data_IF_547170694011
#
_entry.id   IF_547170694011
#
_cell.length_a   1.000
_cell.length_b   1.000
_cell.length_c   1.000
_cell.angle_alpha   90.00
_cell.angle_beta   90.00
_cell.angle_gamma   90.00
#
_symmetry.space_group_name_H-M   'P 1'
#
loop_
_entity.id
_entity.type
_entity.pdbx_description
1 polymer ?
#
# COMPACT_ATOMS: atom_id res chain seq x y z
N UNK A 1 -24.87 -12.69 23.41
CA UNK A 1 -23.59 -12.76 22.91
C UNK A 1 -23.16 -12.72 21.37
N UNK A 2 -21.66 -12.66 21.77
CA UNK A 2 -21.33 -12.04 20.11
C UNK A 2 -21.01 -13.23 19.60
N UNK A 3 -21.62 -13.92 18.34
CA UNK A 3 -21.67 -14.97 17.50
C UNK A 3 -20.11 -15.33 17.18
N UNK A 4 -19.79 -16.67 17.36
CA UNK A 4 -18.42 -17.34 17.14
C UNK A 4 -18.00 -17.16 15.93
N UNK A 5 -18.70 -17.15 14.86
CA UNK A 5 -18.63 -16.55 13.74
C UNK A 5 -18.07 -15.37 13.52
N UNK A 6 -18.63 -14.43 13.84
CA UNK A 6 -18.62 -13.12 13.79
C UNK A 6 -17.29 -12.79 13.81
N UNK A 7 -16.65 -13.29 15.40
CA UNK A 7 -15.59 -12.92 16.16
C UNK A 7 -14.43 -14.22 15.32
N UNK A 8 -14.79 -15.02 14.61
CA UNK A 8 -13.68 -15.73 13.63
C UNK A 8 -13.41 -14.82 12.56
N UNK A 9 -14.46 -14.25 11.98
CA UNK A 9 -14.24 -13.39 10.63
C UNK A 9 -13.48 -11.81 10.95
N UNK A 10 -13.92 -11.93 12.11
CA UNK A 10 -13.35 -10.21 12.80
C UNK A 10 -11.39 -10.54 13.04
N UNK A 11 -11.51 -11.96 13.84
CA UNK A 11 -9.97 -12.46 13.87
C UNK A 11 -9.27 -12.93 12.64
N UNK A 12 -9.55 -13.16 11.60
CA UNK A 12 -9.82 -13.46 10.00
C UNK A 12 -9.24 -12.04 9.35
N UNK A 13 -9.83 -10.78 9.49
CA UNK A 13 -9.63 -9.66 9.17
C UNK A 13 -8.59 -9.43 9.79
N UNK A 14 -8.16 -9.42 10.93
CA UNK A 14 -7.64 -8.32 11.48
C UNK A 14 -6.06 -9.21 11.41
N UNK A 15 -6.06 -10.51 11.58
CA UNK A 15 -4.48 -11.14 10.93
C UNK A 15 -4.12 -11.10 9.49
N UNK A 16 -5.29 -10.74 8.23
CA UNK A 16 -4.70 -9.96 7.31
C UNK A 16 -4.35 -8.81 6.83
N UNK A 17 -5.04 -7.68 8.09
CA UNK A 17 -4.59 -6.77 8.56
C UNK A 17 -2.86 -6.47 8.53
N UNK A 18 -2.39 -7.63 10.11
CA UNK A 18 -1.00 -7.56 10.52
C UNK A 18 -0.47 -8.04 8.93
N UNK A 19 -0.64 -8.99 8.07
CA UNK A 19 -0.08 -9.62 6.81
C UNK A 19 0.08 -8.48 5.96
N UNK A 20 -1.52 -7.44 5.76
CA UNK A 20 -0.61 -6.40 5.15
C UNK A 20 0.31 -5.23 5.25
N UNK A 21 0.30 -5.19 6.86
CA UNK A 21 1.72 -3.85 7.41
C UNK A 21 3.16 -4.98 7.22
N UNK A 22 2.96 -6.37 7.32
CA UNK A 22 4.10 -7.07 7.23
C UNK A 22 4.47 -6.47 5.96
N UNK A 23 3.90 -7.20 4.87
CA UNK A 23 3.93 -7.11 3.35
C UNK A 23 4.38 -5.70 2.84
N UNK A 24 3.76 -4.70 3.64
CA UNK A 24 4.05 -3.45 3.42
C UNK A 24 5.63 -2.86 3.58
N UNK A 25 6.28 -3.54 5.02
CA UNK A 25 7.48 -3.21 5.21
C UNK A 25 8.11 -3.82 5.00
N UNK A 26 8.33 -5.11 4.54
CA UNK A 26 9.20 -6.25 3.99
C UNK A 26 9.46 -5.54 2.79
N UNK A 27 8.81 -5.32 1.26
CA UNK A 27 8.47 -4.71 0.13
C UNK A 27 9.45 -3.02 0.65
N UNK A 28 9.23 -2.84 1.38
CA UNK A 28 10.15 -1.05 1.66
C UNK A 28 11.24 -1.29 1.90
N UNK A 29 11.51 -2.37 2.18
CA UNK A 29 12.90 -2.46 3.12
C UNK A 29 13.93 -3.51 1.41
N UNK A 30 13.14 -4.22 1.52
CA UNK A 30 13.84 -5.33 -0.06
C UNK A 30 14.00 -4.34 -1.57
N UNK A 31 13.17 -3.31 -1.01
CA UNK A 31 13.04 -2.49 -2.37
C UNK A 31 13.87 -1.53 -2.62
N UNK A 32 14.41 -1.21 -1.34
CA UNK A 32 15.72 0.28 -0.96
C UNK A 32 16.87 -0.80 -1.29
N UNK A 33 17.38 -1.86 -1.87
CA UNK A 33 18.62 -2.71 -2.73
C UNK A 33 18.71 -1.72 -3.37
N UNK A 34 20.19 -1.48 -3.85
CA UNK A 34 20.42 -0.79 -5.13
C UNK A 34 19.78 -1.69 -6.63
N UNK A 35 19.16 -0.79 -7.27
CA UNK A 35 18.52 -2.06 -8.74
C UNK A 35 18.26 -0.55 -9.52
N UNK A 36 19.41 -0.63 -10.84
CA UNK A 36 19.05 0.52 -11.51
C UNK A 36 17.94 0.49 -12.04
N UNK A 37 16.82 0.04 -12.43
CA UNK A 37 15.87 0.57 -13.11
C UNK A 37 14.54 0.50 -11.98
N UNK A 38 14.74 0.18 -10.86
CA UNK A 38 13.58 0.29 -9.51
C UNK A 38 14.40 1.93 -9.12
N UNK A 39 14.86 2.19 -8.84
CA UNK A 39 15.48 3.75 -8.94
C UNK A 39 14.80 4.89 -9.46
N UNK A 40 14.91 4.48 -10.31
CA UNK A 40 14.20 5.08 -11.29
C UNK A 40 12.78 5.22 -11.28
N UNK A 41 12.25 4.09 -10.75
CA UNK A 41 10.15 3.67 -10.68
C UNK A 41 10.13 4.33 -9.66
N UNK A 42 10.44 4.12 -8.73
CA UNK A 42 10.26 4.10 -7.00
C UNK A 42 11.49 5.02 -6.47
N UNK A 43 11.07 6.01 -6.05
CA UNK A 43 11.77 6.89 -5.13
C UNK A 43 11.34 7.08 -3.88
N UNK A 44 12.80 7.11 -2.92
CA UNK A 44 12.85 7.29 -1.76
C UNK A 44 12.14 7.24 -0.81
N UNK A 45 11.60 8.36 -1.08
CA UNK A 45 10.21 8.74 -0.54
C UNK A 45 8.93 7.93 -0.70
N UNK A 46 8.42 7.54 -1.78
CA UNK A 46 7.64 6.61 -1.78
C UNK A 46 7.89 5.13 -1.06
N UNK A 47 8.93 4.58 -0.95
CA UNK A 47 9.43 3.56 0.13
C UNK A 47 9.51 3.91 1.50
N UNK A 48 9.68 4.92 1.77
CA UNK A 48 9.66 5.67 3.16
C UNK A 48 7.55 6.03 3.59
N UNK A 49 7.28 6.03 2.72
CA UNK A 49 5.39 6.46 3.03
C UNK A 49 4.77 5.21 3.36
N UNK A 50 5.30 4.08 2.40
CA UNK A 50 5.61 2.28 1.92
C UNK A 50 5.86 1.90 3.49
N UNK A 51 6.60 2.17 4.20
CA UNK A 51 7.53 1.77 5.57
C UNK A 51 6.37 2.17 6.53
N UNK A 52 6.64 3.84 6.47
CA UNK A 52 4.66 4.53 7.63
C UNK A 52 3.65 3.64 7.47
N UNK A 53 3.37 3.37 6.13
CA UNK A 53 2.09 2.73 5.90
C UNK A 53 1.84 1.59 6.54
N UNK A 54 2.83 0.28 6.73
CA UNK A 54 3.23 -0.88 7.53
C UNK A 54 3.57 -0.97 8.52
N UNK A 55 4.32 0.56 9.33
CA UNK A 55 4.03 0.83 10.92
C UNK A 55 2.53 1.17 11.26
N UNK A 56 2.21 2.02 10.71
CA UNK A 56 0.68 2.54 11.31
C UNK A 56 -0.37 0.87 11.21
N UNK A 57 -0.43 0.10 10.08
CA UNK A 57 -1.21 -0.77 10.12
C UNK A 57 -1.19 -2.15 11.21
N UNK A 58 0.40 -1.90 11.65
CA UNK A 58 0.59 -2.94 12.74
C UNK A 58 0.75 -2.52 13.85
N UNK A 59 0.75 -1.06 14.02
CA UNK A 59 0.16 -0.26 15.38
C UNK A 59 -1.21 -0.63 15.51
N UNK A 60 -2.20 -0.84 14.73
CA UNK A 60 -3.59 -0.60 14.24
C UNK A 60 -4.50 -2.18 14.80
N UNK A 61 -3.27 -3.07 14.28
CA UNK A 61 -3.55 -4.52 14.63
C UNK A 61 -3.02 -4.99 16.19
N UNK A 62 -1.79 -3.91 16.60
CA UNK A 62 -1.44 -4.58 17.99
C UNK A 62 -2.77 -3.76 19.14
N UNK A 63 -3.09 -2.51 18.63
CA UNK A 63 -4.30 -1.97 19.16
C UNK A 63 -5.78 -2.45 19.56
N UNK A 64 -6.12 -2.89 17.91
CA UNK A 64 -7.12 -3.87 18.09
C UNK A 64 -7.11 -5.45 18.82
N UNK A 65 -6.47 -6.20 19.23
CA UNK A 65 -6.02 -7.11 20.02
C UNK A 65 -6.56 -6.55 21.28
N UNK A 66 -5.63 -4.90 21.69
CA UNK A 66 -6.24 -5.07 23.34
C UNK A 66 -7.64 -4.06 23.52
N UNK A 67 -7.97 -3.35 21.87
CA UNK A 67 -9.39 -3.21 22.22
C UNK A 67 -10.85 -4.43 22.38
N UNK A 68 -10.39 -5.72 22.11
CA UNK A 68 -11.03 -7.13 21.62
C UNK A 68 -10.97 -7.41 23.36
N UNK A 69 -10.23 -7.40 23.53
CA UNK A 69 -9.41 -8.29 24.99
C UNK A 69 -10.53 -7.34 26.24
N UNK A 70 -11.02 -6.24 26.05
CA UNK A 70 -11.49 -4.95 27.07
C UNK A 70 -13.12 -5.96 27.96
N UNK A 71 -13.87 -5.83 28.51
CA UNK A 71 -14.38 -6.17 28.95
C UNK A 71 -15.94 -6.30 27.88
N UNK A 72 -16.69 -6.85 27.59
CA UNK A 72 -17.95 -6.96 27.11
C UNK A 72 -18.68 -5.52 27.11
N UNK A 73 -19.09 -4.88 28.47
CA UNK A 73 -19.61 -3.67 28.85
C UNK A 73 -18.83 -2.42 28.24
N UNK A 74 -17.15 -2.59 27.87
CA UNK A 74 -16.91 -1.36 27.61
C UNK A 74 -16.04 -1.70 25.93
N UNK A 75 -17.15 -0.56 25.35
CA UNK A 75 -16.95 -0.42 23.70
C UNK A 75 -16.24 0.69 23.03
N UNK A 76 -15.66 1.03 24.34
CA UNK A 76 -14.82 2.12 23.94
C UNK A 76 -13.52 2.07 23.02
N UNK A 77 -12.68 1.11 23.82
CA UNK A 77 -11.59 0.81 22.90
C UNK A 77 -12.09 0.05 21.28
N UNK A 78 -13.14 -0.40 21.10
CA UNK A 78 -13.67 -0.74 19.30
C UNK A 78 -13.90 0.34 19.13
N UNK A 79 -14.60 1.91 19.87
CA UNK A 79 -14.94 2.46 18.92
C UNK A 79 -13.39 3.72 18.45
N UNK A 80 -12.49 3.40 19.32
CA UNK A 80 -11.47 3.99 19.14
C UNK A 80 -10.36 3.23 17.77
N UNK A 81 -10.76 1.87 17.77
CA UNK A 81 -10.34 1.19 16.98
C UNK A 81 -10.89 1.43 15.19
N UNK A 82 -11.90 1.66 15.47
CA UNK A 82 -12.64 1.97 13.98
C UNK A 82 -12.03 3.64 13.57
N UNK A 83 -12.31 4.22 14.62
CA UNK A 83 -11.43 5.57 13.82
C UNK A 83 -9.64 5.52 13.72
N UNK A 84 -8.81 4.52 14.16
CA UNK A 84 -7.80 4.40 13.86
C UNK A 84 -7.97 3.49 12.67
N UNK A 85 -8.86 2.38 12.11
CA UNK A 85 -8.95 2.37 10.67
C UNK A 85 -9.78 2.79 9.54
N UNK A 86 -10.41 4.44 10.05
CA UNK A 86 -10.64 5.61 9.56
C UNK A 86 -9.52 6.15 9.12
N UNK A 87 -8.45 6.55 10.11
CA UNK A 87 -6.99 6.73 9.44
C UNK A 87 -5.96 6.34 8.76
N UNK A 88 -6.36 4.64 8.87
CA UNK A 88 -5.47 3.94 7.89
C UNK A 88 -5.79 3.97 6.01
N UNK A 89 -7.59 4.07 6.81
CA UNK A 89 -8.03 3.61 5.39
C UNK A 89 -7.57 5.22 4.15
N UNK A 90 -7.57 6.71 5.07
CA UNK A 90 -7.41 7.86 4.88
C UNK A 90 -5.75 7.64 3.61
N UNK A 91 -5.18 7.30 4.45
CA UNK A 91 -3.58 6.78 4.65
C UNK A 91 -3.45 6.05 3.30
N UNK A 92 -3.93 4.94 3.58
CA UNK A 92 -3.78 4.02 1.94
C UNK A 92 -3.96 4.51 0.42
N UNK A 93 -5.49 5.41 0.92
CA UNK A 93 -5.99 6.08 -0.28
C UNK A 93 -5.38 7.05 -0.78
N UNK A 94 -5.06 7.58 -0.04
CA UNK A 94 -3.81 8.85 -0.32
C UNK A 94 -2.54 8.17 -1.23
N UNK A 95 -1.70 7.41 -0.60
CA UNK A 95 -0.76 6.63 -0.90
C UNK A 95 -1.04 6.19 -2.36
N UNK A 96 -2.33 5.04 -2.08
CA UNK A 96 -2.56 4.35 -3.93
C UNK A 96 -2.77 5.58 -4.81
N UNK A 97 -3.90 6.61 -4.22
CA UNK A 97 -3.72 7.48 -5.41
C UNK A 97 -2.72 8.31 -5.99
N UNK A 98 -1.84 8.74 -5.46
CA UNK A 98 -0.75 9.33 -5.64
C UNK A 98 -0.02 8.20 -6.68
N UNK A 99 0.16 7.20 -6.29
CA UNK A 99 0.98 5.95 -7.36
C UNK A 99 0.01 5.97 -8.36
N UNK A 100 -1.04 5.44 -8.16
CA UNK A 100 -2.33 5.28 -9.10
C UNK A 100 -1.71 7.04 -10.33
N UNK A 101 -1.70 7.83 -9.76
CA UNK A 101 -1.89 9.61 -10.78
C UNK A 101 -0.41 9.01 -11.41
N UNK A 102 0.98 8.52 -10.95
CA UNK A 102 1.77 8.07 -11.69
C UNK A 102 1.79 7.26 -12.76
N UNK A 103 0.68 6.17 -12.60
CA UNK A 103 0.98 5.35 -14.19
C UNK A 103 -0.11 6.06 -15.17
N UNK A 104 -0.91 6.87 -14.62
CA UNK A 104 -1.92 7.80 -15.50
C UNK A 104 -0.38 8.55 -16.53
N UNK A 105 0.52 9.47 -16.10
CA UNK A 105 1.13 9.94 -16.92
C UNK A 105 2.80 9.45 -16.97
N UNK A 106 2.53 8.27 -17.34
CA UNK A 106 4.03 7.43 -17.07
C UNK A 106 4.88 7.76 -17.84
N UNK A 107 5.04 7.95 -19.36
CA UNK A 107 6.02 8.57 -19.79
C UNK A 107 6.48 9.85 -20.00
N UNK A 108 5.75 10.73 -19.28
CA UNK A 108 5.91 12.25 -19.30
C UNK A 108 6.61 12.54 -17.96
N UNK A 109 6.42 11.28 -16.49
CA UNK A 109 6.51 11.81 -15.25
C UNK A 109 8.50 11.01 -15.40
N UNK A 110 8.77 9.58 -16.37
CA UNK A 110 9.82 8.74 -16.41
C UNK A 110 10.89 9.89 -17.31
N UNK A 111 10.12 10.66 -17.98
CA UNK A 111 11.33 11.58 -19.23
C UNK A 111 12.05 12.76 -17.72
N UNK A 112 11.85 13.06 -16.98
CA UNK A 112 12.10 13.69 -15.77
C UNK A 112 12.85 13.94 -15.30
N UNK A 113 12.45 11.71 -14.38
CA UNK A 113 13.36 11.76 -13.50
C UNK A 113 14.50 11.13 -14.81
N UNK A 114 14.58 10.37 -15.86
CA UNK A 114 15.60 9.90 -17.00
C UNK A 114 16.40 11.71 -16.58
N UNK A 115 16.38 12.67 -16.65
CA UNK A 115 16.84 13.83 -17.53
C UNK A 115 17.37 13.92 -16.03
N UNK A 116 16.42 13.64 -14.35
CA UNK A 116 17.65 14.02 -13.05
C UNK A 116 18.80 12.88 -12.97
N UNK A 117 19.19 12.12 -13.92
CA UNK A 117 20.15 10.94 -13.47
C UNK A 117 21.31 11.56 -13.67
N UNK A 118 22.25 11.31 -13.09
CA UNK A 118 23.45 10.82 -14.11
C UNK A 118 23.99 10.82 -15.00
N UNK A 119 24.48 10.91 -16.02
CA UNK A 119 25.32 10.10 -17.32
C UNK A 119 26.03 8.96 -17.01
N UNK A 120 26.38 8.43 -16.00
CA UNK A 120 26.67 6.81 -15.81
C UNK A 120 25.95 6.37 -15.43
N UNK A 121 24.94 6.74 -15.16
CA UNK A 121 23.40 5.72 -14.78
C UNK A 121 22.82 5.67 -16.14
N UNK A 122 22.35 7.00 -16.59
CA UNK A 122 21.92 6.86 -18.18
C UNK A 122 22.53 5.79 -19.11
N UNK A 123 23.91 5.98 -18.97
CA UNK A 123 24.97 4.82 -20.14
C UNK A 123 24.74 3.41 -19.50
N UNK A 124 24.84 3.00 -18.31
CA UNK A 124 24.29 1.73 -17.65
C UNK A 124 22.84 1.78 -18.06
N UNK A 125 21.87 2.64 -18.13
CA UNK A 125 20.82 2.35 -18.30
C UNK A 125 20.60 1.57 -20.14
N UNK A 126 21.56 2.59 -20.77
CA UNK A 126 21.18 2.07 -22.32
C UNK A 126 22.07 0.89 -22.69
N UNK A 127 23.20 0.91 -22.04
CA UNK A 127 23.17 -0.69 -22.11
C UNK A 127 23.02 -2.11 -21.62
N UNK A 128 22.02 -1.65 -20.33
CA UNK A 128 21.32 -2.41 -19.92
C UNK A 128 19.97 -2.98 -20.71
N UNK A 129 19.30 -2.32 -21.35
CA UNK A 129 18.12 -1.80 -21.92
C UNK A 129 18.70 -2.17 -23.88
N UNK A 130 19.69 -2.10 -24.15
CA UNK A 130 20.29 -2.32 -25.75
C UNK A 130 19.33 -0.94 -26.29
N UNK A 131 19.49 0.32 -25.74
CA UNK A 131 18.20 1.16 -26.43
C UNK A 131 19.74 2.67 -26.31
N UNK A 132 19.19 3.77 -27.06
CA UNK A 132 19.46 5.07 -27.05
C UNK A 132 18.67 6.08 -27.05
N UNK A 133 18.53 7.16 -26.07
CA UNK A 133 17.98 8.07 -25.91
C UNK A 133 16.86 8.12 -25.21
N UNK A 134 15.55 9.13 -24.73
CA UNK A 134 14.42 8.28 -24.07
C UNK A 134 13.17 8.46 -25.10
N UNK A 135 13.02 9.20 -25.58
CA UNK A 135 11.55 9.47 -26.20
C UNK A 135 12.30 9.61 -27.60
N UNK A 136 13.72 10.10 -28.14
CA UNK A 136 14.28 9.19 -29.47
C UNK A 136 15.07 8.81 -29.29
N UNK A 137 16.17 8.46 -30.41
CA UNK A 137 17.78 7.75 -30.35
C UNK A 137 18.15 8.54 -29.96
N UNK A 138 18.32 10.30 -30.19
CA UNK A 138 19.35 11.11 -30.17
C UNK A 138 18.94 11.98 -28.69
N UNK A 139 17.45 12.34 -28.66
CA UNK A 139 17.01 12.92 -27.22
C UNK A 139 17.77 12.44 -25.75
N UNK A 140 18.38 13.53 -25.20
CA UNK A 140 19.13 12.80 -24.12
C UNK A 140 19.70 11.53 -23.49
N UNK A 141 20.38 11.27 -24.75
CA UNK A 141 21.84 10.18 -25.55
C UNK A 141 22.55 10.92 -24.84
N UNK A 142 23.61 9.90 -24.14
CA UNK A 142 24.77 10.03 -23.44
C UNK A 142 25.83 9.22 -24.72
N UNK A 143 26.85 9.59 -25.71
CA UNK A 143 27.43 8.91 -26.35
C UNK A 143 28.73 7.89 -26.11
N UNK A 144 28.37 7.19 -25.44
CA UNK A 144 29.24 6.60 -24.54
C UNK A 144 28.39 4.89 -24.57
N UNK A 145 29.14 3.52 -23.78
CA UNK A 145 29.12 2.19 -23.98
C UNK A 145 28.22 1.84 -25.21
N UNK A 146 27.06 1.11 -25.18
CA UNK A 146 26.43 0.68 -26.30
C UNK A 146 25.88 2.01 -27.63
N UNK A 147 25.39 3.16 -27.08
CA UNK A 147 25.58 4.43 -27.88
C UNK A 147 26.73 5.41 -28.34
N UNK A 148 28.06 4.28 -28.26
CA UNK A 148 29.10 5.15 -28.82
C UNK A 148 28.99 6.09 -29.99
N UNK A 149 28.53 5.23 -31.08
CA UNK A 149 28.73 5.65 -32.11
C UNK A 149 27.24 6.52 -32.52
N UNK A 150 27.58 7.82 -32.93
CA UNK A 150 26.23 8.43 -33.42
C UNK A 150 25.62 8.02 -34.23
N UNK A 151 25.88 7.31 -35.57
CA UNK A 151 25.30 7.17 -36.45
C UNK A 151 24.17 5.48 -35.96
N UNK A 152 25.04 4.80 -35.42
CA UNK A 152 24.40 3.46 -34.75
C UNK A 152 22.96 4.07 -33.94
N UNK A 153 23.98 5.03 -32.79
CA UNK A 153 21.97 5.28 -31.75
C UNK A 153 21.61 5.66 -32.69
N UNK A 154 21.87 7.05 -33.71
CA UNK A 154 19.98 7.37 -34.27
C UNK A 154 19.29 6.29 -35.12
N UNK A 155 20.17 5.26 -35.48
CA UNK A 155 19.29 4.10 -35.75
C UNK A 155 18.48 3.41 -34.59
N UNK A 156 18.86 3.28 -33.35
CA UNK A 156 18.52 2.28 -32.41
C UNK A 156 16.87 2.59 -31.63
N UNK A 157 16.71 1.62 -31.31
CA UNK A 157 15.18 1.94 -30.54
C UNK A 157 15.29 2.81 -29.53
N UNK A 158 14.38 4.03 -28.86
CA UNK A 158 14.63 4.78 -27.93
C UNK A 158 13.88 4.03 -26.45
N UNK A 159 14.54 4.71 -25.42
CA UNK A 159 14.26 3.60 -24.24
C UNK A 159 13.11 3.89 -23.61
N UNK A 160 12.69 4.67 -24.39
CA UNK A 160 10.91 4.78 -23.29
C UNK A 160 10.11 3.73 -23.23
N UNK A 161 10.21 2.79 -24.53
CA UNK A 161 9.21 1.48 -24.19
C UNK A 161 9.78 0.81 -23.36
N UNK A 162 10.42 0.08 -23.36
CA UNK A 162 11.22 -1.12 -22.20
C UNK A 162 11.70 -0.11 -20.91
N UNK A 163 11.26 0.92 -20.53
CA UNK A 163 11.23 1.64 -18.81
C UNK A 163 10.00 1.69 -18.83
N UNK A 164 8.90 2.01 -19.98
CA UNK A 164 7.73 2.29 -19.37
C UNK A 164 6.63 0.50 -19.11
N UNK A 165 7.54 -0.16 -20.08
CA UNK A 165 6.76 -1.61 -19.42
C UNK A 165 7.07 -2.02 -18.44
N UNK A 166 8.48 -1.40 -17.72
CA UNK A 166 9.01 -2.55 -16.56
C UNK A 166 8.29 -1.55 -15.23
N UNK A 167 8.06 -0.05 -15.75
CA UNK A 167 7.58 0.93 -14.59
C UNK A 167 5.82 0.11 -15.09
N UNK A 168 4.85 0.04 -15.91
CA UNK A 168 3.99 0.49 -15.59
C UNK A 168 3.51 -1.43 -15.25
N UNK A 169 4.38 -2.66 -15.44
CA UNK A 169 3.94 -3.55 -14.64
C UNK A 169 4.29 -3.21 -12.95
N UNK A 170 5.38 -2.79 -12.48
CA UNK A 170 5.34 -2.60 -11.32
C UNK A 170 4.81 -1.47 -10.37
N UNK A 171 4.19 -0.35 -11.23
CA UNK A 171 3.54 0.22 -10.22
C UNK A 171 2.23 -0.41 -10.33
N UNK A 172 1.22 -1.12 -11.39
CA UNK A 172 -0.17 -1.76 -11.92
C UNK A 172 -0.01 -2.69 -10.31
N UNK A 173 1.30 -3.59 -10.25
CA UNK A 173 1.28 -4.17 -9.08
C UNK A 173 1.39 -3.54 -7.64
N UNK A 174 1.94 -2.45 -7.56
CA UNK A 174 2.03 -1.85 -6.33
C UNK A 174 0.78 -1.16 -5.87
N UNK A 175 -0.01 -0.54 -6.69
CA UNK A 175 -1.29 0.22 -6.41
C UNK A 175 -1.96 -0.89 -6.14
N UNK A 176 -2.74 -2.25 -7.09
CA UNK A 176 -3.45 -3.03 -7.34
C UNK A 176 -3.57 -3.54 -5.43
N UNK A 177 -1.77 -3.70 -5.16
CA UNK A 177 -1.64 -4.44 -3.89
C UNK A 177 -2.11 -3.29 -3.22
N UNK A 178 -1.39 -2.11 -2.74
CA UNK A 178 -2.36 -1.08 -1.80
C UNK A 178 -4.13 -0.79 -1.97
N UNK A 179 -4.50 -0.85 -2.90
CA UNK A 179 -5.90 -1.39 -2.74
C UNK A 179 -6.36 -2.01 -2.64
N UNK A 180 -5.81 -3.64 -2.14
CA UNK A 180 -5.98 -4.51 -1.83
C UNK A 180 -6.30 -4.59 -0.33
N UNK A 181 -5.07 -3.92 0.55
CA UNK A 181 -5.06 -3.57 1.87
C UNK A 181 -6.88 -2.83 1.94
N UNK A 182 -6.59 -1.79 1.48
CA UNK A 182 -7.81 -0.88 1.78
C UNK A 182 -9.26 -1.74 1.57
N UNK A 183 -9.44 -2.58 0.99
CA UNK A 183 -10.68 -4.02 1.28
C UNK A 183 -10.43 -4.50 2.62
N UNK A 184 -9.24 -4.86 3.13
CA UNK A 184 -9.42 -5.60 3.99
C UNK A 184 -9.41 -4.59 5.38
N UNK A 185 -8.81 -3.00 4.95
CA UNK A 185 -9.76 -2.27 6.09
C UNK A 185 -11.15 -1.55 6.26
N UNK A 186 -11.77 -2.01 4.98
CA UNK A 186 -13.16 -1.62 5.01
C UNK A 186 -13.64 -2.59 5.61
N UNK A 187 -13.20 -4.06 5.33
CA UNK A 187 -14.23 -5.03 5.52
C UNK A 187 -14.03 -5.11 7.13
N UNK A 188 -12.80 -4.95 7.86
CA UNK A 188 -12.45 -5.17 9.43
C UNK A 188 -13.30 -4.10 9.86
N UNK A 189 -13.70 -2.32 9.49
CA UNK A 189 -14.29 -1.48 9.93
C UNK A 189 -15.98 -2.06 10.32
N UNK A 190 -16.37 -2.69 9.17
CA UNK A 190 -17.44 -3.25 9.15
C UNK A 190 -17.69 -4.27 10.02
N UNK A 191 -16.60 -4.97 10.28
CA UNK A 191 -16.86 -6.06 11.25
C UNK A 191 -16.82 -5.79 12.31
N UNK A 192 -15.92 -4.28 12.34
CA UNK A 192 -15.50 -3.84 13.75
C UNK A 192 -17.23 -3.58 14.69
N UNK A 193 -17.97 -2.50 13.68
CA UNK A 193 -19.00 -2.19 13.65
C UNK A 193 -19.97 -3.45 14.09
N UNK A 194 -20.05 -4.23 13.35
CA UNK A 194 -21.13 -5.12 13.81
C UNK A 194 -20.82 -5.59 15.05
N UNK A 195 -19.76 -6.03 15.44
CA UNK A 195 -19.52 -6.39 16.90
C UNK A 195 -19.70 -5.23 17.79
N UNK A 196 -19.43 -4.13 17.85
CA UNK A 196 -19.90 -3.25 18.89
C UNK A 196 -21.44 -3.25 18.99
N UNK A 197 -21.86 -3.25 17.60
CA UNK A 197 -23.20 -3.03 17.98
C UNK A 197 -24.10 -4.59 18.72
N UNK A 198 -23.30 -5.32 18.50
CA UNK A 198 -23.58 -7.10 18.88
C UNK A 198 -23.39 -6.71 20.76
N UNK A 199 -22.31 -5.97 21.12
CA UNK A 199 -22.14 -5.95 22.74
C UNK A 199 -23.53 -4.93 23.15
N UNK A 200 -23.78 -3.63 22.50
CA UNK A 200 -24.92 -2.96 22.80
C UNK A 200 -26.31 -3.02 22.69
N UNK A 201 -26.47 -4.09 22.20
CA UNK A 201 -27.44 -5.28 21.98
C UNK A 201 -27.92 -6.35 23.24
N UNK A 202 -25.94 -6.61 23.75
CA UNK A 202 -26.09 -7.65 24.82
C UNK A 202 -26.54 -6.89 26.31
N UNK A 203 -25.95 -5.94 26.25
CA UNK A 203 -25.45 -5.00 27.52
C UNK A 203 -27.08 -4.34 27.93
N UNK A 204 -27.65 -3.99 26.65
CA UNK A 204 -29.61 -3.55 26.56
C UNK A 204 -30.24 -4.24 27.53
N UNK A 205 -30.43 -5.64 26.42
CA UNK A 205 -30.85 -7.03 27.02
C UNK A 205 -30.70 -6.97 28.76
N UNK A 206 -29.35 -7.15 29.26
CA UNK A 206 -29.22 -6.87 30.91
C UNK A 206 -29.69 -6.20 31.65
N UNK A 207 -29.62 -4.87 30.98
CA UNK A 207 -30.53 -3.91 31.66
C UNK A 207 -31.91 -3.85 31.49
N UNK A 208 -32.65 -4.76 30.43
CA UNK A 208 -33.83 -5.02 30.73
C UNK A 208 -34.18 -6.16 31.56
N UNK A 209 -33.43 -7.10 31.97
CA UNK A 209 -33.86 -7.95 32.39
C UNK A 209 -33.03 -7.98 34.10
N UNK A 210 -32.58 -7.00 34.26
CA UNK A 210 -31.88 -6.86 35.57
C UNK A 210 -33.44 -5.32 36.26
N UNK A 211 -34.05 -5.04 35.58
CA UNK A 211 -35.11 -4.28 35.76
C UNK A 211 -36.49 -4.80 36.15
N UNK A 212 -36.07 -6.39 35.03
CA UNK A 212 -37.23 -7.46 35.90
C UNK A 212 -37.37 -8.49 36.81
N UNK A 213 -36.38 -8.02 37.83
CA UNK A 213 -36.22 -8.74 38.93
C UNK A 213 -35.19 -9.47 38.30
N UNK A 214 -34.38 -9.70 37.01
CA UNK A 214 -33.27 -11.08 36.88
C UNK A 214 -34.02 -12.16 35.95
N UNK A 215 -35.33 -11.95 35.64
CA UNK A 215 -36.26 -12.98 35.17
C UNK A 215 -35.97 -12.34 33.67
N UNK A 216 -35.41 -13.59 32.95
CA UNK A 216 -34.93 -13.13 31.18
C UNK A 216 -35.94 -13.59 30.53
N UNK A 217 -35.65 -12.93 29.55
CA UNK A 217 -36.82 -12.75 28.51
C UNK A 217 -36.90 -14.47 27.48
N UNK A 218 -35.93 -14.79 27.92
CA UNK A 218 -35.51 -16.19 27.16
C UNK A 218 -34.41 -17.12 27.85
#
# INVERSE_FOLDING_TARGET
MVSKRLMGVWAFLDFSLMAAGIVAIVFSMVWREWNLLRQLVISPMDLTAGLALGIMLLVTFAFSIGAVIQPTRVTSGLVALNVMLIMDSVAVITIGSIVWFYTLRERANFAVAWAQQSPTIIVEMQNKLSCCGYFNSTNMVVNSGFCVDPTFAANQTACVDPVTAFADYTLNNVFTSIYGFQAIILCFFLATICVIKKRHEDERFRKIDAKRGGIPFV
#
